data_IF_074806884866
#
_entry.id   IF_074806884866
#
_cell.length_a   1.000
_cell.length_b   1.000
_cell.length_c   1.000
_cell.angle_alpha   90.00
_cell.angle_beta   90.00
_cell.angle_gamma   90.00
#
_symmetry.space_group_name_H-M   'P 1'
#
loop_
_entity.id
_entity.type
_entity.pdbx_description
1 polymer ?
#
# COMPACT_ATOMS: atom_id res chain seq x y z
N UNK A 1 14.59 -8.24 9.59
CA UNK A 1 13.37 -8.86 10.22
C UNK A 1 12.06 -8.37 9.34
N UNK A 2 11.29 -8.89 9.13
CA UNK A 2 10.36 -8.74 8.04
C UNK A 2 9.39 -8.71 8.63
N UNK A 3 8.66 -7.20 8.45
CA UNK A 3 7.85 -6.86 9.19
C UNK A 3 5.99 -6.84 8.57
N UNK A 4 5.22 -6.59 9.26
CA UNK A 4 3.73 -6.40 8.24
C UNK A 4 3.21 -5.08 8.76
N UNK A 5 3.07 -3.83 8.43
CA UNK A 5 2.61 -2.70 8.28
C UNK A 5 1.34 -3.01 7.85
N UNK A 6 0.32 -2.37 8.95
CA UNK A 6 -1.28 -1.98 8.15
C UNK A 6 -1.47 -0.47 7.95
N UNK A 7 -2.02 -0.41 7.01
CA UNK A 7 -2.26 1.06 6.81
C UNK A 7 -4.17 1.14 6.37
N UNK A 8 -4.45 1.83 7.50
CA UNK A 8 -5.68 2.22 7.30
C UNK A 8 -6.52 2.52 6.49
N UNK A 9 -7.44 2.30 5.52
CA UNK A 9 -7.81 3.61 4.13
C UNK A 9 -9.49 3.77 4.64
N UNK A 10 -9.93 4.52 5.58
CA UNK A 10 -11.10 4.37 6.14
C UNK A 10 -11.21 3.39 6.56
N UNK A 11 -12.42 2.48 5.80
CA UNK A 11 -13.35 1.33 6.36
C UNK A 11 -12.68 -0.04 5.81
N UNK A 12 -11.47 0.53 4.96
CA UNK A 12 -11.06 -1.12 4.26
C UNK A 12 -9.08 -1.17 4.61
N UNK A 13 -8.46 -1.93 4.54
CA UNK A 13 -7.09 -1.76 4.63
C UNK A 13 -6.30 -1.63 3.63
N UNK A 14 -5.46 -1.40 3.70
CA UNK A 14 -3.47 -1.81 3.24
C UNK A 14 -2.77 -2.21 3.71
N UNK A 15 -1.30 -3.03 3.17
CA UNK A 15 -0.85 -3.78 3.93
C UNK A 15 0.54 -3.78 3.08
N UNK A 16 2.08 -2.83 3.98
CA UNK A 16 2.98 -2.81 3.66
C UNK A 16 3.97 -4.29 4.47
N UNK A 17 4.66 -4.99 3.09
CA UNK A 17 4.97 -6.76 3.46
C UNK A 17 6.63 -6.72 3.51
N UNK A 18 7.38 -6.04 4.20
CA UNK A 18 8.76 -6.68 4.36
C UNK A 18 9.07 -8.06 3.12
N UNK A 19 9.80 -7.86 2.69
CA UNK A 19 10.83 -9.01 1.85
C UNK A 19 12.35 -8.92 1.83
N UNK A 20 12.42 -9.70 0.96
CA UNK A 20 14.26 -9.57 1.27
C UNK A 20 14.99 -8.68 -0.09
N UNK A 21 13.68 -8.70 -0.80
CA UNK A 21 14.48 -7.01 -1.90
C UNK A 21 13.48 -5.93 -2.22
N UNK A 22 12.89 -5.59 -0.43
CA UNK A 22 11.73 -4.22 -0.63
C UNK A 22 10.63 -4.95 0.11
N UNK A 23 9.46 -4.04 -0.62
CA UNK A 23 8.57 -4.63 0.13
C UNK A 23 7.51 -4.76 -0.68
N UNK A 24 6.29 -5.55 -0.70
CA UNK A 24 4.96 -5.23 -1.72
C UNK A 24 3.92 -4.87 -0.85
N UNK A 25 2.65 -4.15 -1.80
CA UNK A 25 1.59 -3.26 -1.15
C UNK A 25 0.88 -4.45 -1.56
N UNK A 26 0.12 -4.92 0.05
CA UNK A 26 -1.45 -5.45 -0.61
C UNK A 26 -2.55 -4.46 -0.30
N UNK A 27 -3.34 -4.57 -0.97
CA UNK A 27 -4.78 -3.62 -1.51
C UNK A 27 -4.38 -2.22 -1.77
N UNK A 28 -4.95 -1.02 -2.36
CA UNK A 28 -4.88 0.22 -2.41
C UNK A 28 -5.66 0.63 -2.12
N UNK A 29 -6.37 0.32 -1.86
CA UNK A 29 -7.89 1.41 -0.82
C UNK A 29 -8.39 2.28 -1.91
N UNK A 30 -9.50 2.77 -1.98
CA UNK A 30 -10.62 3.91 -2.04
C UNK A 30 -9.01 4.83 -3.53
N UNK A 31 -9.72 5.02 -4.25
CA UNK A 31 -9.32 6.28 -5.49
C UNK A 31 -9.09 7.51 -4.35
N UNK A 32 -7.80 8.25 -4.76
CA UNK A 32 -7.37 9.54 -4.33
C UNK A 32 -7.05 8.99 -2.83
N UNK A 33 -7.32 9.08 -1.94
CA UNK A 33 -7.11 9.08 -0.50
C UNK A 33 -6.57 8.12 0.03
N UNK A 34 -6.72 6.62 -0.66
CA UNK A 34 -5.81 5.60 -0.73
C UNK A 34 -4.42 5.79 -0.88
N UNK A 35 -4.31 6.36 -2.14
CA UNK A 35 -2.83 6.76 -2.99
C UNK A 35 -2.51 8.07 -1.72
N UNK A 36 -3.10 8.52 -0.90
CA UNK A 36 -2.52 9.15 -0.26
C UNK A 36 -2.22 8.80 0.97
N UNK A 37 -2.78 8.51 1.86
CA UNK A 37 -2.04 7.57 3.20
C UNK A 37 -1.63 6.58 2.76
N UNK A 38 -1.10 5.54 1.81
CA UNK A 38 -0.10 5.04 1.77
C UNK A 38 1.45 5.32 1.06
N UNK A 39 0.76 6.45 0.56
CA UNK A 39 2.62 7.22 -0.28
C UNK A 39 2.87 7.80 1.45
N UNK A 40 2.22 8.50 2.56
CA UNK A 40 2.51 8.84 3.97
C UNK A 40 3.35 7.43 4.77
N UNK A 41 2.56 6.66 4.83
CA UNK A 41 3.19 5.26 5.23
C UNK A 41 4.40 5.06 4.64
N UNK A 42 4.57 4.65 2.70
CA UNK A 42 5.43 4.14 2.53
C UNK A 42 7.28 5.37 2.75
N UNK A 43 6.78 7.02 2.63
CA UNK A 43 7.87 7.24 2.95
C UNK A 43 7.85 7.20 4.64
N UNK A 44 7.26 6.98 5.14
CA UNK A 44 7.78 7.28 6.84
C UNK A 44 8.51 5.91 6.97
N UNK A 45 7.87 4.65 6.17
CA UNK A 45 9.13 3.35 6.25
C UNK A 45 10.33 3.24 5.84
N UNK A 46 10.19 3.43 4.89
CA UNK A 46 10.88 3.32 3.60
C UNK A 46 11.96 4.44 2.80
N UNK A 47 11.74 5.81 3.22
CA UNK A 47 11.97 7.18 3.03
C UNK A 47 11.28 7.31 1.79
N UNK A 48 11.77 8.58 1.50
CA UNK A 48 11.24 9.34 0.09
C UNK A 48 11.21 8.53 -0.78
N UNK A 49 10.56 8.76 -1.95
CA UNK A 49 10.05 8.10 -3.29
C UNK A 49 10.56 6.59 -3.01
N UNK A 50 10.28 6.16 -2.19
CA UNK A 50 9.93 4.20 -1.72
C UNK A 50 8.71 4.05 -2.91
N UNK A 51 8.84 2.62 -3.40
CA UNK A 51 8.08 2.13 -4.47
C UNK A 51 7.79 0.69 -4.00
N UNK A 52 6.67 -0.06 -4.01
CA UNK A 52 6.82 -1.59 -4.12
C UNK A 52 7.07 -2.15 -5.00
N UNK A 53 7.86 -3.53 -5.17
CA UNK A 53 8.14 -3.78 -5.92
C UNK A 53 6.78 -4.83 -6.66
N UNK A 54 5.88 -4.97 -6.31
CA UNK A 54 4.53 -5.63 -6.18
C UNK A 54 3.51 -5.16 -5.48
N UNK A 55 2.42 -4.65 -6.26
CA UNK A 55 0.61 -4.62 -5.99
C UNK A 55 0.47 -5.45 -6.07
N UNK A 56 -0.49 -6.23 -4.75
CA UNK A 56 -1.18 -7.04 -4.40
C UNK A 56 -2.54 -6.74 -4.52
N UNK A 57 -3.44 -7.10 -5.13
CA UNK A 57 -4.60 -6.99 -4.96
C UNK A 57 -5.49 -8.33 -4.16
N UNK A 58 -6.35 -8.20 -3.57
CA UNK A 58 -6.64 -9.26 -2.69
C UNK A 58 -8.32 -9.51 -3.89
N UNK A 59 -8.76 -8.71 -4.43
CA UNK A 59 -9.98 -8.49 -5.66
C UNK A 59 -9.98 -7.43 -5.83
N UNK A 60 -10.88 -7.25 -6.85
CA UNK A 60 -11.44 -5.65 -7.85
C UNK A 60 -11.83 -4.82 -7.83
N UNK A 61 -12.68 -4.98 -6.71
CA UNK A 61 -13.48 -4.18 -6.46
C UNK A 61 -13.06 -2.69 -6.17
N UNK A 62 -13.38 -1.60 -6.01
CA UNK A 62 -13.32 -0.13 -6.16
C UNK A 62 -12.33 0.69 -4.78
N UNK A 63 -13.08 -0.11 -3.75
CA UNK A 63 -12.11 -0.08 -2.32
C UNK A 63 -11.24 -0.52 -2.45
N UNK A 64 -10.59 -1.77 -2.99
CA UNK A 64 -9.37 -2.02 -2.50
C UNK A 64 -8.50 -1.85 -4.11
N UNK A 65 -9.16 -1.62 -5.12
CA UNK A 65 -7.90 -1.70 -6.30
C UNK A 65 -7.97 -0.45 -6.57
N UNK A 66 -8.53 0.71 -6.12
CA UNK A 66 -9.39 2.21 -6.54
C UNK A 66 -8.15 3.29 -6.78
N UNK A 67 -6.96 2.66 -5.74
CA UNK A 67 -5.70 3.64 -6.28
C UNK A 67 -4.15 3.01 -6.41
N UNK A 68 -4.64 1.51 -7.39
CA UNK A 68 -3.40 1.09 -7.60
C UNK A 68 -2.76 1.52 -9.05
N UNK A 69 -3.60 2.37 -9.97
CA UNK A 69 -2.81 2.71 -10.87
C UNK A 69 -1.77 4.21 -10.58
N UNK A 70 -2.63 4.71 -9.52
CA UNK A 70 -1.70 6.27 -8.83
C UNK A 70 -0.51 5.43 -8.01
N UNK A 71 -0.34 4.15 -7.66
CA UNK A 71 0.99 4.11 -6.72
C UNK A 71 2.37 3.57 -7.40
#
# INVERSE_FOLDING_TARGET
MTGIVRVPVLFVNAYLVETNGGFALVDSGLRGIGATLIRAAVEARFGPRARPGAIVLTHGHFDHAGSARAL
#
